data_IF_026604231807
#
_entry.id   IF_026604231807
#
_cell.length_a   1.000
_cell.length_b   1.000
_cell.length_c   1.000
_cell.angle_alpha   90.00
_cell.angle_beta   90.00
_cell.angle_gamma   90.00
#
_symmetry.space_group_name_H-M   'P 1'
#
loop_
_entity.id
_entity.type
_entity.pdbx_description
1 polymer ?
#
# COMPACT_ATOMS: atom_id res chain seq x y z
N UNK A 1 16.02 -23.87 4.34
CA UNK A 1 14.90 -23.79 4.81
C UNK A 1 14.61 -23.00 5.79
N UNK A 2 15.05 -22.45 6.87
CA UNK A 2 14.33 -21.54 8.07
C UNK A 2 14.55 -20.31 7.22
N UNK A 3 15.45 -19.69 6.45
CA UNK A 3 15.37 -18.08 6.17
C UNK A 3 14.25 -17.66 5.02
N UNK A 4 13.66 -18.91 4.21
CA UNK A 4 12.70 -18.40 3.14
C UNK A 4 11.21 -18.64 4.11
N UNK A 5 11.14 -19.55 5.27
CA UNK A 5 10.21 -19.60 6.14
C UNK A 5 9.95 -17.91 6.75
N UNK A 6 11.08 -17.35 7.27
CA UNK A 6 11.66 -16.38 8.14
C UNK A 6 10.80 -15.21 7.11
N UNK A 7 11.06 -15.21 6.08
CA UNK A 7 10.57 -14.04 5.09
C UNK A 7 9.11 -13.98 4.28
N UNK A 8 8.71 -15.18 4.76
CA UNK A 8 7.36 -15.43 4.48
C UNK A 8 6.23 -15.11 5.56
N UNK A 9 6.97 -15.95 6.87
CA UNK A 9 6.26 -15.51 7.88
C UNK A 9 6.67 -14.03 8.60
N UNK A 10 7.33 -12.92 7.97
CA UNK A 10 7.59 -12.08 8.89
C UNK A 10 7.06 -10.86 7.96
N UNK A 11 6.58 -11.24 6.08
CA UNK A 11 5.91 -10.15 5.46
C UNK A 11 4.29 -10.56 5.46
N UNK A 12 4.24 -11.96 5.75
CA UNK A 12 2.87 -12.10 5.68
C UNK A 12 2.00 -11.25 6.78
N UNK A 13 2.07 -10.81 7.40
CA UNK A 13 0.92 -9.90 8.31
C UNK A 13 1.21 -8.50 8.04
N UNK A 14 2.16 -7.97 7.46
CA UNK A 14 2.29 -6.92 6.83
C UNK A 14 1.14 -6.81 5.38
N UNK A 15 1.26 -7.78 4.41
CA UNK A 15 0.66 -8.21 3.45
C UNK A 15 -0.82 -8.02 3.88
N UNK A 16 -1.33 -8.97 4.64
CA UNK A 16 -2.49 -8.58 5.25
C UNK A 16 -2.85 -7.59 5.87
N UNK A 17 -1.81 -6.67 6.68
CA UNK A 17 -2.33 -5.40 6.92
C UNK A 17 -2.45 -4.68 6.00
N UNK A 18 -1.78 -4.66 4.69
CA UNK A 18 -2.30 -3.63 3.31
C UNK A 18 -3.66 -4.06 3.28
N UNK A 19 -3.46 -5.30 2.69
CA UNK A 19 -5.34 -5.86 2.01
C UNK A 19 -5.99 -5.31 2.66
N UNK A 20 -6.02 -5.53 4.21
CA UNK A 20 -6.94 -4.73 4.80
C UNK A 20 -7.85 -3.33 5.22
N UNK A 21 -6.42 -2.83 4.69
CA UNK A 21 -6.34 -0.96 4.41
C UNK A 21 -6.78 -0.89 2.92
N UNK A 22 -6.44 -1.43 1.91
CA UNK A 22 -7.45 -1.53 0.86
C UNK A 22 -8.32 -1.78 1.25
N UNK A 23 -9.13 -2.73 1.73
CA UNK A 23 -10.31 -3.16 1.86
C UNK A 23 -11.01 -2.12 2.27
N UNK A 24 -10.71 -1.72 3.53
CA UNK A 24 -11.23 -0.79 4.46
C UNK A 24 -11.65 1.20 3.71
N UNK A 25 -10.34 1.20 3.04
CA UNK A 25 -10.34 1.94 2.11
C UNK A 25 -11.02 2.38 0.67
N UNK A 26 -12.00 1.17 0.11
CA UNK A 26 -12.87 0.86 -0.65
C UNK A 26 -14.20 1.22 0.24
N UNK A 27 -14.24 0.12 0.98
CA UNK A 27 -15.17 0.70 1.49
C UNK A 27 -15.67 1.30 2.08
N UNK A 28 -15.21 2.22 2.82
CA UNK A 28 -15.23 3.82 3.31
C UNK A 28 -15.51 4.78 2.32
N UNK A 29 -15.42 3.99 0.62
CA UNK A 29 -15.86 5.00 -0.16
C UNK A 29 -14.57 6.43 -0.66
N UNK A 30 -13.27 6.32 -0.13
CA UNK A 30 -12.47 6.64 -0.18
C UNK A 30 -11.66 6.80 -1.18
N UNK A 31 -11.97 5.55 -2.04
CA UNK A 31 -10.91 4.71 -2.81
C UNK A 31 -11.77 4.13 -3.87
N UNK A 32 -11.60 4.59 -5.57
CA UNK A 32 -12.63 4.43 -6.64
C UNK A 32 -12.31 2.79 -6.86
N UNK A 33 -13.02 1.97 -7.99
CA UNK A 33 -12.88 1.05 -7.94
C UNK A 33 -11.80 0.46 -9.15
N UNK A 34 -11.11 0.94 -9.46
CA UNK A 34 -9.96 1.16 -10.40
C UNK A 34 -8.25 0.84 -9.40
N UNK A 35 -8.64 1.92 -8.42
CA UNK A 35 -7.96 1.63 -7.35
C UNK A 35 -7.65 0.71 -6.13
N UNK A 36 -8.74 0.18 -6.01
CA UNK A 36 -9.16 -0.80 -5.23
C UNK A 36 -8.84 -2.30 -6.30
N UNK A 37 -8.94 -2.24 -6.97
CA UNK A 37 -8.26 -3.46 -7.92
C UNK A 37 -6.56 -4.02 -8.12
N UNK A 38 -6.07 -2.10 -8.66
CA UNK A 38 -5.20 -2.47 -8.75
C UNK A 38 -4.02 -2.43 -7.18
N UNK A 39 -4.69 -1.76 -6.35
CA UNK A 39 -3.86 -1.98 -4.91
C UNK A 39 -4.24 -3.91 -4.92
N UNK A 40 -5.20 -4.16 -4.53
CA UNK A 40 -5.50 -5.51 -3.93
C UNK A 40 -4.36 -6.46 -4.71
N UNK A 41 -4.66 -6.41 -6.67
CA UNK A 41 -3.69 -7.21 -7.17
C UNK A 41 -2.60 -7.21 -7.30
N UNK A 42 -2.05 -5.85 -6.87
CA UNK A 42 -0.69 -5.37 -6.80
C UNK A 42 0.22 -6.50 -5.34
N UNK A 43 -0.90 -6.23 -4.17
CA UNK A 43 -0.45 -6.78 -2.97
C UNK A 43 -0.41 -8.32 -2.91
N UNK A 44 -1.08 -8.68 -4.00
CA UNK A 44 -1.46 -10.51 -4.01
C UNK A 44 -0.54 -10.92 -5.05
N UNK A 45 0.01 -10.05 -6.07
CA UNK A 45 0.81 -10.29 -6.86
C UNK A 45 2.28 -10.14 -5.66
N UNK A 46 2.73 -9.66 -5.16
CA UNK A 46 3.74 -9.66 -4.08
C UNK A 46 4.22 -10.67 -3.06
N UNK A 47 2.36 -11.04 -2.34
CA UNK A 47 2.26 -12.33 -2.02
C UNK A 47 2.92 -13.61 -2.18
N UNK A 48 1.89 -13.79 -3.86
CA UNK A 48 2.69 -14.60 -4.95
C UNK A 48 3.84 -15.24 -4.83
N UNK A 49 4.43 -13.75 -5.10
CA UNK A 49 5.87 -13.84 -4.84
C UNK A 49 6.64 -14.22 -4.46
N UNK A 50 6.60 -14.19 -2.80
CA UNK A 50 7.05 -14.09 -1.75
C UNK A 50 6.66 -15.94 -1.28
N UNK A 51 5.68 -16.35 -2.09
CA UNK A 51 5.42 -18.05 -1.53
C UNK A 51 6.09 -18.95 -2.91
N UNK A 52 6.17 -17.92 -3.93
CA UNK A 52 6.92 -19.29 -4.87
C UNK A 52 8.20 -19.17 -5.09
N UNK A 53 8.70 -17.94 -4.09
CA UNK A 53 10.37 -17.71 -4.16
C UNK A 53 11.17 -19.10 -4.01
N UNK A 54 10.47 -19.81 -2.68
CA UNK A 54 11.14 -21.16 -2.66
C UNK A 54 11.13 -22.14 -4.02
N UNK A 55 10.14 -22.66 -4.57
CA UNK A 55 10.07 -23.34 -5.69
C UNK A 55 10.52 -22.62 -6.81
N UNK A 56 10.56 -21.47 -7.09
CA UNK A 56 11.09 -21.05 -8.35
C UNK A 56 13.01 -21.04 -7.98
N UNK A 57 12.99 -21.01 -6.82
CA UNK A 57 14.87 -21.01 -6.30
C UNK A 57 15.24 -22.18 -6.80
N UNK A 58 14.13 -23.67 -6.03
CA UNK A 58 14.38 -24.67 -6.14
C UNK A 58 14.74 -25.18 -7.41
N UNK A 59 14.15 -24.85 -8.23
CA UNK A 59 13.86 -24.80 -10.13
C UNK A 59 14.97 -24.66 -10.85
N UNK A 60 15.20 -23.59 -10.58
CA UNK A 60 16.97 -22.69 -11.11
C UNK A 60 17.93 -23.73 -10.76
N UNK A 61 17.97 -23.77 -9.15
CA UNK A 61 19.34 -24.85 -8.91
C UNK A 61 19.03 -26.41 -9.45
N UNK A 62 18.43 -26.61 -9.49
CA UNK A 62 18.22 -28.35 -10.13
C UNK A 62 18.52 -28.62 -11.61
N UNK A 63 18.05 -27.19 -12.02
CA UNK A 63 18.59 -26.97 -13.86
C UNK A 63 20.20 -26.79 -13.64
N UNK A 64 20.90 -26.59 -12.55
CA UNK A 64 22.25 -25.64 -12.65
C UNK A 64 22.33 -24.20 -13.31
N UNK A 65 20.81 -23.70 -13.68
CA UNK A 65 21.24 -22.23 -14.13
C UNK A 65 21.53 -21.09 -13.28
N UNK A 66 22.00 -21.52 -11.78
CA UNK A 66 22.50 -20.52 -10.50
C UNK A 66 22.81 -21.11 -9.79
N UNK A 67 24.57 -20.87 -9.66
CA UNK A 67 25.20 -21.33 -8.69
C UNK A 67 25.13 -20.06 -7.28
N UNK A 68 24.22 -19.54 -7.33
CA UNK A 68 24.05 -18.35 -6.65
C UNK A 68 24.10 -19.03 -4.46
N UNK A 69 24.48 -18.12 -3.66
CA UNK A 69 24.85 -18.62 -2.32
C UNK A 69 23.44 -18.40 -2.00
N UNK A 70 22.75 -19.38 -0.75
CA UNK A 70 21.79 -19.50 -0.71
C UNK A 70 20.97 -18.37 0.46
N UNK A 71 19.85 -17.92 0.07
CA UNK A 71 19.32 -16.27 0.58
C UNK A 71 20.07 -16.31 1.06
N UNK A 72 19.95 -14.89 1.40
CA UNK A 72 21.53 -14.11 2.87
C UNK A 72 20.28 -13.48 3.63
N UNK A 73 20.28 -13.76 5.24
CA UNK A 73 19.58 -12.83 6.03
C UNK A 73 19.61 -11.62 5.65
N UNK A 74 20.75 -10.74 4.85
CA UNK A 74 20.76 -9.83 4.34
C UNK A 74 19.65 -8.79 3.80
N UNK A 75 19.29 -10.09 2.53
CA UNK A 75 18.08 -10.36 1.33
C UNK A 75 17.18 -10.09 2.13
N UNK A 76 16.71 -10.89 3.16
CA UNK A 76 15.23 -11.09 4.21
C UNK A 76 15.04 -9.45 4.23
N UNK A 77 16.18 -9.11 5.19
CA UNK A 77 15.79 -8.13 5.67
C UNK A 77 15.80 -6.58 4.83
N UNK A 78 16.14 -6.80 3.50
CA UNK A 78 15.96 -5.65 2.38
C UNK A 78 14.55 -5.69 2.04
N UNK A 79 14.15 -7.12 1.42
CA UNK A 79 12.84 -7.49 1.01
C UNK A 79 11.99 -6.69 1.84
N UNK A 80 12.36 -6.94 4.07
CA UNK A 80 11.37 -6.37 3.97
C UNK A 80 11.14 -5.16 4.00
N UNK A 81 12.22 -4.63 4.78
CA UNK A 81 12.19 -2.86 3.99
C UNK A 81 11.54 -2.05 3.28
N UNK A 82 11.25 -2.95 1.81
CA UNK A 82 11.06 -2.90 0.83
C UNK A 82 9.73 -2.87 0.80
N UNK A 83 9.06 -3.35 0.94
CA UNK A 83 7.36 -4.07 1.82
C UNK A 83 6.71 -2.95 2.69
N UNK A 84 7.50 -2.81 3.79
CA UNK A 84 7.62 -2.19 4.72
C UNK A 84 7.42 -0.76 4.24
N UNK A 85 8.49 -0.14 3.23
CA UNK A 85 8.17 1.12 3.04
C UNK A 85 6.96 1.43 1.62
N UNK A 86 7.10 0.50 1.06
CA UNK A 86 5.52 0.38 0.49
C UNK A 86 4.12 0.56 1.16
N UNK A 87 4.24 -0.04 1.67
CA UNK A 87 3.34 -0.33 3.06
C UNK A 87 3.10 0.86 3.33
N UNK A 88 3.94 1.64 4.42
CA UNK A 88 3.97 3.26 4.86
C UNK A 88 3.67 4.16 3.54
N UNK A 89 4.38 4.05 2.32
CA UNK A 89 3.62 4.75 1.10
C UNK A 89 2.45 4.93 0.96
N UNK A 90 2.17 3.75 0.32
CA UNK A 90 0.76 3.09 0.12
C UNK A 90 -0.60 3.98 1.03
N UNK A 91 0.09 4.20 2.51
CA UNK A 91 -1.08 4.57 3.71
C UNK A 91 -0.50 6.24 3.59
N UNK A 92 0.41 6.51 3.35
CA UNK A 92 0.55 8.00 3.59
C UNK A 92 -0.19 8.59 2.06
N UNK A 93 -0.71 8.39 0.89
CA UNK A 93 -1.08 8.85 -0.13
C UNK A 93 -2.53 8.64 -0.08
N UNK A 94 -3.10 7.43 0.77
CA UNK A 94 -4.18 7.49 1.20
C UNK A 94 -4.60 8.72 2.02
N UNK A 95 -3.63 8.93 3.08
CA UNK A 95 -4.51 10.33 3.99
C UNK A 95 -4.35 11.11 3.63
N UNK A 96 -3.22 11.45 2.14
CA UNK A 96 -3.55 12.93 1.58
C UNK A 96 -4.72 12.94 0.67
N UNK A 97 -4.74 11.77 -0.11
CA UNK A 97 -6.24 11.92 -0.97
C UNK A 97 -7.39 12.39 0.40
N UNK A 98 -7.52 12.16 1.22
CA UNK A 98 -8.47 12.62 2.43
C UNK A 98 -8.52 14.22 2.94
N UNK A 99 -6.96 14.37 2.97
CA UNK A 99 -6.70 15.64 3.53
C UNK A 99 -7.16 16.66 2.73
N UNK A 100 -6.53 15.95 1.16
CA UNK A 100 -7.15 17.56 0.54
C UNK A 100 -8.37 17.49 0.06
N UNK A 101 -9.16 16.78 -0.13
CA UNK A 101 -10.64 16.50 -0.15
C UNK A 101 -11.36 17.30 1.09
N UNK A 102 -11.19 17.25 2.78
CA UNK A 102 -11.28 17.92 3.34
C UNK A 102 -10.98 19.51 3.41
N UNK A 103 -9.87 19.74 3.03
CA UNK A 103 -9.48 21.31 2.46
C UNK A 103 -9.77 21.89 1.86
N UNK A 104 -10.36 21.36 0.09
CA UNK A 104 -10.99 21.34 -0.44
C UNK A 104 -12.27 21.96 0.07
N UNK A 105 -13.11 21.47 0.56
CA UNK A 105 -14.77 21.38 1.64
C UNK A 105 -14.86 22.92 2.31
N UNK A 106 -13.33 22.70 3.38
CA UNK A 106 -13.41 23.93 4.35
C UNK A 106 -12.97 25.18 3.38
N UNK A 107 -12.58 25.01 2.22
CA UNK A 107 -12.21 26.02 1.19
C UNK A 107 -13.33 26.49 0.58
N UNK A 108 -14.53 25.90 0.47
CA UNK A 108 -15.87 26.05 -0.38
C UNK A 108 -16.66 26.94 0.68
N UNK A 109 -16.54 25.93 2.06
CA UNK A 109 -17.12 26.47 3.31
C UNK A 109 -17.23 28.05 3.60
N UNK A 110 -15.72 28.43 3.57
CA UNK A 110 -15.58 29.70 4.04
C UNK A 110 -15.75 30.54 2.61
N UNK A 111 -15.15 30.38 1.68
CA UNK A 111 -15.89 31.30 0.44
C UNK A 111 -17.70 31.70 0.33
N UNK A 112 -18.23 30.20 0.77
CA UNK A 112 -19.97 30.73 0.95
C UNK A 112 -20.00 31.29 2.20
N UNK A 113 -19.69 31.61 3.64
CA UNK A 113 -19.66 32.07 4.64
C UNK A 113 -19.13 33.81 4.78
N UNK A 114 -17.90 33.92 3.74
CA UNK A 114 -17.45 35.58 3.43
C UNK A 114 -18.39 36.01 2.16
N UNK A 115 -19.06 35.04 1.45
CA UNK A 115 -19.91 35.84 -0.03
C UNK A 115 -21.84 36.18 0.89
N UNK A 116 -21.91 35.18 1.71
CA UNK A 116 -22.76 35.47 2.81
C UNK A 116 -22.57 36.80 3.53
N UNK A 117 -21.40 37.07 4.40
CA UNK A 117 -21.40 38.51 4.67
C UNK A 117 -21.31 39.80 4.38
N UNK A 118 -20.33 39.16 3.03
CA UNK A 118 -20.49 40.97 1.99
C UNK A 118 -21.71 40.84 1.49
N UNK A 119 -22.56 40.36 1.18
CA UNK A 119 -23.88 40.54 0.27
C UNK A 119 -24.53 41.02 1.65
N UNK A 120 -25.14 40.67 2.70
CA UNK A 120 -25.25 41.29 3.60
C UNK A 120 -25.10 42.48 4.28
N UNK A 121 -23.64 42.88 4.02
CA UNK A 121 -23.33 44.27 4.48
C UNK A 121 -23.43 45.19 3.03
N UNK A 122 -24.14 44.77 1.81
CA UNK A 122 -24.38 45.64 1.14
C UNK A 122 -25.85 45.73 0.58
N UNK A 123 -26.56 45.21 1.69
CA UNK A 123 -28.39 45.75 2.08
C UNK A 123 -28.42 45.92 2.82
N UNK A 124 -27.68 46.72 3.55
CA UNK A 124 -27.64 47.61 4.76
C UNK A 124 -26.89 49.10 3.98
#
# INVERSE_FOLDING_TARGET
>A
MSRYLLLVILNTPLIIAAMMNTVVGYKLGHMGRRRFFFGLSFWLLIFAALVFVKPIYSYLFSNNLTQTEPLSLFDVMQITGIIFTLFIANRAYGKVDVLERKVQDLHQELSIKLSEKNNKKTRN
#
